data_IF_978652956329
#
_entry.id   IF_978652956329
#
_cell.length_a   1.000
_cell.length_b   1.000
_cell.length_c   1.000
_cell.angle_alpha   90.00
_cell.angle_beta   90.00
_cell.angle_gamma   90.00
#
_symmetry.space_group_name_H-M   'P 1'
#
loop_
_entity.id
_entity.type
_entity.pdbx_description
1 polymer ?
#
# COMPACT_ATOMS: atom_id res chain seq x y z
N UNK A 1 9.14 16.95 -4.89
CA UNK A 1 8.58 15.29 -4.63
C UNK A 1 9.45 14.81 -3.41
N UNK A 2 8.47 14.46 -3.02
CA UNK A 2 8.91 13.58 -1.92
C UNK A 2 9.59 12.20 -2.10
N UNK A 3 10.33 11.24 -1.60
CA UNK A 3 10.80 10.07 -2.09
C UNK A 3 10.02 9.21 -0.95
N UNK A 4 9.27 8.22 -1.57
CA UNK A 4 8.84 7.50 -1.02
C UNK A 4 9.83 5.98 -0.84
N UNK A 5 9.74 5.30 0.43
CA UNK A 5 10.31 4.20 0.53
C UNK A 5 9.06 3.08 0.78
N UNK A 6 8.49 1.89 -0.06
CA UNK A 6 7.61 1.14 0.51
C UNK A 6 8.36 -0.26 0.78
N UNK A 7 8.00 -0.86 1.44
CA UNK A 7 8.48 -2.23 1.72
C UNK A 7 7.24 -3.18 1.16
N UNK A 8 7.42 -3.76 0.01
CA UNK A 8 6.52 -4.90 -0.34
C UNK A 8 7.65 -6.43 -0.39
N UNK A 9 6.24 -7.13 -0.47
CA UNK A 9 6.73 -8.85 0.35
C UNK A 9 5.76 -9.44 0.70
N UNK A 10 5.89 -10.85 0.58
CA UNK A 10 4.26 -11.65 1.34
C UNK A 10 4.20 -11.62 2.52
N UNK A 11 2.75 -12.07 2.58
CA UNK A 11 2.10 -11.48 4.55
C UNK A 11 3.46 -12.47 5.15
N UNK A 12 3.32 -11.97 6.20
CA UNK A 12 3.96 -12.37 7.57
C UNK A 12 5.27 -12.39 7.41
N UNK A 13 6.07 -11.97 6.91
CA UNK A 13 7.43 -11.76 6.86
C UNK A 13 8.04 -10.52 7.55
N UNK A 14 7.55 -9.76 8.47
CA UNK A 14 7.76 -8.62 9.33
C UNK A 14 8.01 -7.21 8.44
N UNK A 15 7.08 -7.27 7.16
CA UNK A 15 6.89 -5.81 7.02
C UNK A 15 6.68 -4.91 7.67
N UNK A 16 5.51 -4.53 8.08
CA UNK A 16 4.72 -3.64 8.83
C UNK A 16 5.92 -2.98 10.19
N UNK A 17 6.21 -4.53 10.40
CA UNK A 17 7.34 -4.00 11.73
C UNK A 17 8.74 -3.50 10.93
N UNK A 18 9.05 -3.77 9.95
CA UNK A 18 10.50 -2.98 9.49
C UNK A 18 9.81 -1.65 9.19
N UNK A 19 8.09 -1.35 8.42
CA UNK A 19 7.98 -0.02 8.13
C UNK A 19 8.37 0.84 9.05
N UNK A 20 7.19 0.20 10.26
CA UNK A 20 7.64 1.19 11.40
C UNK A 20 8.66 1.39 12.48
N UNK A 21 9.70 0.54 12.54
CA UNK A 21 11.24 0.69 12.52
C UNK A 21 11.65 1.73 11.53
N UNK A 22 11.45 1.53 10.54
CA UNK A 22 12.00 2.91 9.46
C UNK A 22 11.38 4.70 9.53
N UNK A 23 10.30 4.26 10.22
CA UNK A 23 9.27 5.70 10.36
C UNK A 23 10.20 5.83 11.36
N UNK A 24 9.89 5.26 12.66
CA UNK A 24 10.56 5.72 13.60
C UNK A 24 11.66 6.24 13.81
N UNK A 25 12.94 5.53 12.65
CA UNK A 25 14.33 5.72 12.79
C UNK A 25 14.48 7.24 11.87
N UNK A 26 13.73 7.57 11.06
CA UNK A 26 13.52 8.34 10.52
C UNK A 26 12.38 9.65 10.75
N UNK A 27 11.82 9.40 11.75
CA UNK A 27 10.86 10.58 12.14
C UNK A 27 9.95 11.09 10.82
N UNK A 28 9.93 10.09 10.01
CA UNK A 28 9.12 9.94 9.04
C UNK A 28 7.46 9.46 9.24
N UNK A 29 6.65 9.92 8.58
CA UNK A 29 5.08 9.67 8.28
C UNK A 29 5.24 8.34 7.64
N UNK A 30 3.74 7.04 8.10
CA UNK A 30 3.86 5.96 8.15
C UNK A 30 2.66 5.49 7.55
N UNK A 31 2.75 5.26 5.92
CA UNK A 31 1.37 4.59 4.95
C UNK A 31 1.21 3.36 5.39
N UNK A 32 -0.14 2.85 6.29
CA UNK A 32 -0.18 1.73 7.18
C UNK A 32 -1.20 1.25 5.42
N UNK A 33 -0.91 -0.66 5.14
CA UNK A 33 -1.65 -0.98 4.64
C UNK A 33 -3.06 -1.12 4.21
N UNK A 34 -3.36 -0.40 3.49
CA UNK A 34 -4.96 -0.29 3.60
C UNK A 34 -5.89 -1.63 3.01
N UNK A 35 -5.15 -2.48 2.40
CA UNK A 35 -5.72 -3.50 1.74
C UNK A 35 -5.95 -4.66 3.26
N UNK A 36 -5.09 -4.53 4.06
CA UNK A 36 -5.43 -5.34 5.37
C UNK A 36 -6.44 -4.86 6.28
N UNK A 37 -6.33 -3.13 6.21
CA UNK A 37 -7.64 -2.72 6.87
C UNK A 37 -9.24 -3.22 6.30
N UNK A 38 -9.24 -2.85 5.02
CA UNK A 38 -10.22 -3.41 4.29
C UNK A 38 -10.61 -4.73 4.95
N UNK A 39 -9.60 -5.92 4.52
CA UNK A 39 -9.58 -6.89 4.94
C UNK A 39 -10.79 -7.20 6.41
N UNK A 40 -10.06 -6.59 7.39
CA UNK A 40 -10.04 -6.98 8.83
C UNK A 40 -11.60 -6.31 9.07
N UNK A 41 -12.30 -5.14 8.24
CA UNK A 41 -13.76 -4.56 8.40
C UNK A 41 -14.41 -5.05 7.72
N UNK A 42 -14.49 -5.86 6.48
CA UNK A 42 -15.12 -6.30 5.17
C UNK A 42 -15.14 -8.26 5.56
N UNK A 43 -14.08 -8.51 5.33
CA UNK A 43 -13.74 -10.04 4.49
C UNK A 43 -13.16 -10.28 3.42
N UNK A 44 -13.90 -10.64 3.19
CA UNK A 44 -13.66 -10.97 1.52
C UNK A 44 -13.17 -10.00 0.25
N UNK A 45 -12.15 -9.85 0.15
CA UNK A 45 -11.92 -8.87 -0.82
C UNK A 45 -12.24 -9.83 -2.34
N UNK A 46 -12.80 -8.68 -3.52
CA UNK A 46 -13.19 -8.91 -4.24
C UNK A 46 -12.16 -8.36 -5.68
N UNK A 47 -12.74 -9.19 -6.75
CA UNK A 47 -12.25 -8.51 -7.67
C UNK A 47 -12.80 -6.78 -8.50
N UNK A 48 -13.82 -6.51 -7.74
CA UNK A 48 -14.60 -5.22 -7.64
C UNK A 48 -14.06 -4.24 -6.77
N UNK A 49 -13.52 -4.80 -5.50
CA UNK A 49 -12.89 -3.87 -4.64
C UNK A 49 -11.37 -3.39 -5.01
N UNK A 50 -10.96 -4.17 -5.59
CA UNK A 50 -9.52 -3.86 -6.47
C UNK A 50 -9.34 -2.47 -6.32
N UNK A 51 -9.92 -1.38 -7.65
CA UNK A 51 -9.92 -0.16 -7.43
C UNK A 51 -10.21 0.74 -6.56
N UNK A 52 -11.02 0.54 -5.29
CA UNK A 52 -11.18 0.75 -4.36
C UNK A 52 -10.15 0.91 -3.46
N UNK A 53 -9.90 -0.16 -3.08
CA UNK A 53 -8.31 -0.19 -2.34
C UNK A 53 -6.90 0.43 -3.26
N UNK A 54 -7.05 0.35 -4.23
CA UNK A 54 -5.71 0.88 -4.52
C UNK A 54 -5.45 2.28 -4.79
N UNK A 55 -6.66 3.02 -5.04
CA UNK A 55 -6.97 4.52 -5.31
C UNK A 55 -6.95 4.91 -3.61
N UNK A 56 -7.63 4.28 -2.87
CA UNK A 56 -7.75 4.61 -0.82
C UNK A 56 -6.23 4.43 -0.47
N UNK A 57 -5.64 3.68 -1.31
CA UNK A 57 -4.02 3.39 -0.76
C UNK A 57 -3.04 4.31 -0.67
N UNK A 58 -3.21 4.76 -2.50
CA UNK A 58 -2.76 6.24 -3.42
C UNK A 58 -3.33 7.57 -2.61
N UNK A 59 -4.52 7.85 -2.10
CA UNK A 59 -5.39 9.51 -1.28
C UNK A 59 -4.37 8.97 -0.38
N UNK A 60 -4.08 8.16 0.95
CA UNK A 60 -3.37 8.24 1.77
C UNK A 60 -1.66 8.91 1.56
N UNK A 61 -1.19 8.13 0.89
CA UNK A 61 0.34 8.01 0.68
C UNK A 61 0.21 9.75 -0.07
N UNK A 62 -0.78 10.46 -0.78
CA UNK A 62 -0.36 11.63 -0.98
C UNK A 62 -0.80 12.81 0.32
N UNK A 63 -1.66 12.08 0.70
CA UNK A 63 -1.96 12.84 2.27
C UNK A 63 -0.67 12.99 3.27
N UNK A 64 -0.07 11.97 3.54
CA UNK A 64 0.89 12.22 4.06
C UNK A 64 1.74 12.47 3.49
N UNK A 65 2.18 12.64 2.23
CA UNK A 65 3.05 12.97 1.85
C UNK A 65 3.41 14.47 1.40
N UNK A 66 2.19 15.20 1.83
CA UNK A 66 2.13 16.81 1.82
C UNK A 66 2.67 16.97 3.45
N UNK A 67 2.69 15.83 4.59
CA UNK A 67 3.19 16.45 5.46
C UNK A 67 4.42 16.08 5.96
N UNK A 68 5.50 15.28 4.95
CA UNK A 68 6.50 14.62 5.09
C UNK A 68 7.70 15.56 4.60
N UNK A 69 8.67 16.11 5.10
CA UNK A 69 9.34 16.80 5.16
C UNK A 69 10.83 16.39 3.86
N UNK A 70 11.10 15.12 4.47
CA UNK A 70 12.25 14.17 3.97
C UNK A 70 11.92 12.82 2.89
N UNK A 71 11.47 12.34 3.81
CA UNK A 71 10.58 10.74 3.34
C UNK A 71 9.35 10.23 4.09
N UNK A 72 8.68 9.61 2.98
CA UNK A 72 7.33 9.01 3.06
C UNK A 72 8.14 7.36 3.29
N UNK A 73 7.08 6.92 4.55
CA UNK A 73 7.41 5.74 5.02
C UNK A 73 6.20 4.74 4.53
N UNK A 74 5.76 3.55 3.37
CA UNK A 74 4.47 2.86 3.01
C UNK A 74 4.51 1.39 3.59
N UNK A 75 4.13 1.12 4.45
CA UNK A 75 3.96 -0.50 5.04
C UNK A 75 3.38 -1.12 3.56
N UNK A 76 4.00 -1.83 2.77
CA UNK A 76 2.85 -2.05 1.22
C UNK A 76 2.93 -1.06 0.23
N UNK A 77 2.93 -1.18 -0.76
CA UNK A 77 2.31 -0.15 -1.72
C UNK A 77 1.10 -1.17 -2.81
N UNK A 78 0.98 0.37 -3.61
CA UNK A 78 -0.39 -0.32 -4.76
C UNK A 78 -0.15 -1.67 -5.60
N UNK A 79 1.11 -1.61 -5.49
CA UNK A 79 2.06 -3.12 -6.43
C UNK A 79 1.35 -4.02 -5.69
N UNK A 80 1.47 -4.39 -4.67
CA UNK A 80 1.06 -5.72 -3.37
C UNK A 80 -0.66 -6.08 -4.06
N UNK A 81 -1.27 -4.70 -4.22
CA UNK A 81 -2.68 -5.14 -4.53
C UNK A 81 -3.03 -5.45 -5.62
N UNK A 82 -2.07 -5.21 -6.77
CA UNK A 82 -2.29 -5.27 -8.30
C UNK A 82 -1.75 -7.24 -8.29
N UNK A 83 -0.73 -7.44 -7.86
CA UNK A 83 -0.16 -9.13 -8.01
C UNK A 83 -1.19 -9.82 -7.07
N UNK A 84 -1.76 -9.58 -5.89
CA UNK A 84 -2.49 -10.13 -5.70
C UNK A 84 -4.43 -9.86 -6.36
N UNK A 85 -4.33 -9.11 -7.05
CA UNK A 85 -5.52 -9.38 -7.76
C UNK A 85 -5.65 -10.45 -9.17
N UNK A 86 -3.99 -10.42 -9.13
CA UNK A 86 -3.18 -11.21 -10.63
C UNK A 86 -3.39 -12.87 -10.24
N UNK A 87 -2.96 -12.83 -8.84
CA UNK A 87 -3.10 -14.16 -8.14
C UNK A 87 -4.31 -14.91 -8.22
N UNK A 88 -5.41 -14.09 -7.70
CA UNK A 88 -6.78 -14.37 -7.05
C UNK A 88 -7.51 -14.21 -8.07
N UNK A 89 -7.62 -14.02 -8.87
CA UNK A 89 -8.89 -13.35 -10.13
C UNK A 89 -8.05 -13.88 -11.43
N UNK A 90 -6.63 -13.92 -11.99
CA UNK A 90 -6.16 -14.17 -12.91
C UNK A 90 -5.97 -12.86 -14.02
N UNK A 91 -6.21 -11.29 -13.15
CA UNK A 91 -6.42 -10.42 -14.03
C UNK A 91 -6.49 -8.97 -12.90
N UNK A 92 -6.17 -8.06 -13.39
CA UNK A 92 -6.37 -6.86 -12.72
C UNK A 92 -6.64 -5.19 -13.20
N UNK A 93 -7.41 -4.60 -13.03
CA UNK A 93 -8.03 -3.48 -14.08
C UNK A 93 -6.89 -2.51 -14.68
N UNK A 94 -7.18 -2.30 -15.47
CA UNK A 94 -5.71 -1.47 -16.14
C UNK A 94 -5.24 -0.24 -15.62
N UNK A 95 -6.52 0.49 -15.63
CA UNK A 95 -5.78 1.81 -15.00
C UNK A 95 -5.59 0.98 -13.32
N UNK A 96 -5.19 0.24 -12.80
CA UNK A 96 -4.61 0.00 -11.67
C UNK A 96 -3.53 -0.43 -11.51
N UNK A 97 -2.80 -1.19 -12.43
CA UNK A 97 -1.79 -2.17 -12.90
C UNK A 97 -0.72 -0.97 -13.69
N UNK A 98 -1.53 0.40 -14.61
CA UNK A 98 -0.60 1.37 -14.84
C UNK A 98 -0.10 2.31 -13.89
N UNK A 99 -1.25 2.19 -13.25
CA UNK A 99 -0.64 3.38 -11.87
C UNK A 99 -0.25 2.79 -11.03
N UNK A 100 0.20 1.62 -10.72
CA UNK A 100 1.34 0.81 -9.66
C UNK A 100 2.70 0.23 -10.38
N UNK A 101 2.62 0.09 -11.67
CA UNK A 101 3.94 0.22 -12.49
C UNK A 101 4.70 0.99 -12.73
#
# INVERSE_FOLDING_TARGET
MIPRVAIFGPESTGKTRLAEMLAAHFHAPLVAEYAREFWDGHGIITLEDIPGIAREQWRREDELAAQASRLLVCDTEALTTVLWSDLLYGTCPGDIRRGAE
#
